data_IF_185807817376
#
_entry.id   IF_185807817376
#
_cell.length_a   1.000
_cell.length_b   1.000
_cell.length_c   1.000
_cell.angle_alpha   90.00
_cell.angle_beta   90.00
_cell.angle_gamma   90.00
#
_symmetry.space_group_name_H-M   'P 1'
#
loop_
_entity.id
_entity.type
_entity.pdbx_description
1 polymer ?
#
# COMPACT_ATOMS: atom_id res chain seq x y z
N UNK A 1 2.91 13.60 20.33
CA UNK A 1 3.24 13.65 19.17
C UNK A 1 3.09 12.79 19.13
N UNK A 2 3.35 12.77 18.76
CA UNK A 2 3.40 12.09 18.34
C UNK A 2 3.42 11.23 17.88
N UNK A 3 3.48 11.23 17.72
CA UNK A 3 3.58 10.47 17.18
C UNK A 3 3.26 9.37 16.71
N UNK A 4 2.98 9.04 16.13
CA UNK A 4 2.72 7.93 15.34
C UNK A 4 4.12 8.26 14.19
N UNK A 5 4.60 7.85 14.45
CA UNK A 5 5.38 8.65 13.37
C UNK A 5 5.93 7.40 12.44
N UNK A 6 5.98 8.17 11.15
CA UNK A 6 6.43 7.83 9.85
C UNK A 6 8.10 7.92 10.31
N UNK A 7 8.93 6.80 10.40
CA UNK A 7 10.26 7.11 10.37
C UNK A 7 10.79 7.34 9.35
N UNK A 8 9.89 8.25 8.36
CA UNK A 8 10.70 8.58 7.07
C UNK A 8 11.40 9.78 7.15
N UNK A 9 12.16 9.82 6.39
CA UNK A 9 13.08 11.40 6.65
C UNK A 9 11.96 12.68 7.05
N UNK A 10 11.96 13.37 7.00
CA UNK A 10 11.06 14.52 7.29
C UNK A 10 11.21 15.44 6.10
N UNK A 11 11.63 15.40 5.04
CA UNK A 11 11.69 15.83 3.36
C UNK A 11 10.90 15.06 2.87
N UNK A 12 10.32 13.86 3.15
CA UNK A 12 10.39 12.50 2.35
C UNK A 12 9.02 12.25 2.96
N UNK A 13 7.91 13.01 1.56
CA UNK A 13 6.39 12.38 1.78
C UNK A 13 6.22 10.89 1.67
N UNK A 14 5.23 10.06 2.51
CA UNK A 14 4.83 8.62 1.88
C UNK A 14 4.24 8.88 1.00
N UNK A 15 4.42 8.16 0.26
CA UNK A 15 3.42 8.10 -1.19
C UNK A 15 3.04 6.21 -1.09
N UNK A 16 2.00 6.64 -1.33
CA UNK A 16 0.82 5.31 -1.44
C UNK A 16 0.14 4.97 -3.06
N UNK A 17 0.52 3.77 -3.31
CA UNK A 17 -0.52 3.66 -4.43
C UNK A 17 -1.75 2.39 -4.04
N UNK A 18 -3.06 3.15 -4.61
CA UNK A 18 -3.96 2.41 -3.82
C UNK A 18 -5.11 2.75 -5.05
N UNK A 19 -4.99 0.98 -5.09
CA UNK A 19 -6.17 0.05 -6.25
C UNK A 19 -7.79 0.22 -5.55
N UNK A 20 -8.66 1.83 -6.27
CA UNK A 20 -9.61 1.50 -5.09
C UNK A 20 -10.71 1.77 -6.19
N UNK A 21 -11.90 1.37 -6.01
CA UNK A 21 -13.09 2.13 -6.86
C UNK A 21 -13.21 3.32 -6.28
N UNK A 22 -13.62 4.32 -7.85
CA UNK A 22 -13.81 5.70 -7.71
C UNK A 22 -14.68 6.06 -6.56
N UNK A 23 -15.91 5.43 -5.83
CA UNK A 23 -16.35 5.67 -4.69
C UNK A 23 -15.80 5.39 -3.33
N UNK A 24 -15.09 4.80 -3.40
CA UNK A 24 -14.01 5.06 -2.24
C UNK A 24 -12.84 5.85 -2.01
N UNK A 25 -12.29 6.23 -3.01
CA UNK A 25 -11.04 7.15 -3.24
C UNK A 25 -11.57 8.35 -2.14
N UNK A 26 -12.61 8.89 -2.27
CA UNK A 26 -12.76 10.62 -1.30
C UNK A 26 -12.34 10.00 0.24
N UNK A 27 -12.96 9.04 0.77
CA UNK A 27 -12.66 8.11 1.90
C UNK A 27 -11.46 7.96 2.25
N UNK A 28 -10.85 7.31 1.24
CA UNK A 28 -9.08 7.17 1.92
C UNK A 28 -8.10 8.63 1.83
N UNK A 29 -8.62 9.64 1.00
CA UNK A 29 -8.29 10.66 0.36
C UNK A 29 -8.26 11.44 2.10
N UNK A 30 -9.62 11.59 2.24
CA UNK A 30 -9.78 12.26 3.90
C UNK A 30 -9.43 11.68 4.90
N UNK A 31 -9.29 9.80 5.22
CA UNK A 31 -8.38 9.32 6.45
C UNK A 31 -6.86 9.22 6.06
N UNK A 32 -6.37 10.15 4.94
CA UNK A 32 -5.03 9.99 5.14
C UNK A 32 -4.35 11.37 5.12
N UNK A 33 -5.37 12.36 5.19
CA UNK A 33 -5.14 13.84 5.30
C UNK A 33 -4.18 14.51 6.05
N UNK A 34 -4.54 14.02 6.74
CA UNK A 34 -3.63 14.96 8.43
C UNK A 34 -2.00 13.75 8.43
N UNK A 35 -1.97 12.79 7.90
CA UNK A 35 -1.06 12.12 7.99
C UNK A 35 0.27 12.61 6.88
N UNK A 36 0.15 13.30 6.21
CA UNK A 36 0.80 13.68 4.89
C UNK A 36 1.28 12.93 3.99
N UNK A 37 0.29 11.61 3.88
CA UNK A 37 0.49 10.91 2.33
C UNK A 37 0.03 11.66 0.98
N UNK A 38 0.79 11.07 0.20
CA UNK A 38 0.34 11.76 -1.05
C UNK A 38 -0.18 10.11 -1.35
N UNK A 39 -1.38 10.38 -2.01
CA UNK A 39 -1.86 8.98 -2.57
C UNK A 39 -2.24 9.10 -3.96
N UNK A 40 -1.36 8.11 -4.67
CA UNK A 40 -1.81 8.47 -6.34
C UNK A 40 -2.81 6.80 -6.57
N UNK A 41 -4.11 7.78 -7.04
CA UNK A 41 -4.73 6.32 -7.39
C UNK A 41 -5.35 5.53 -8.65
N UNK A 42 -5.30 4.54 -8.81
CA UNK A 42 -5.48 3.15 -9.93
C UNK A 42 -6.56 2.79 -9.64
N UNK A 43 -7.46 2.41 -10.84
CA UNK A 43 -8.70 1.82 -11.02
C UNK A 43 -8.37 0.23 -11.74
N UNK A 44 -6.97 0.36 -12.67
CA UNK A 44 -6.62 -1.02 -13.01
C UNK A 44 -5.58 -1.23 -13.46
N UNK A 45 -5.14 -2.47 -12.98
CA UNK A 45 -3.67 -3.00 -13.00
C UNK A 45 -3.00 -2.44 -14.06
N UNK A 46 -3.34 -2.32 -15.09
CA UNK A 46 -2.53 -1.85 -15.94
C UNK A 46 -2.14 -0.43 -15.76
N UNK A 47 -2.54 0.78 -15.11
CA UNK A 47 -2.38 1.38 -14.70
C UNK A 47 -1.23 1.92 -14.18
N UNK A 48 -1.03 0.90 -13.30
CA UNK A 48 0.31 0.30 -12.38
C UNK A 48 1.47 0.23 -12.95
N UNK A 49 1.48 -0.19 -14.38
CA UNK A 49 2.45 -0.47 -15.06
C UNK A 49 3.38 1.09 -15.71
N UNK A 50 1.56 1.93 -16.02
CA UNK A 50 1.97 3.34 -16.76
C UNK A 50 3.42 4.16 -15.45
N UNK A 51 2.78 3.85 -14.46
CA UNK A 51 3.27 4.57 -13.02
C UNK A 51 4.71 4.21 -12.86
N UNK A 52 4.99 2.83 -12.88
CA UNK A 52 6.06 2.53 -13.22
C UNK A 52 7.09 3.26 -13.96
N UNK A 53 6.81 3.01 -15.32
CA UNK A 53 7.49 3.73 -16.43
C UNK A 53 7.70 5.20 -16.42
N UNK A 54 6.96 5.79 -14.88
CA UNK A 54 7.20 6.92 -14.62
C UNK A 54 8.51 7.32 -13.79
N UNK A 55 9.19 6.25 -13.25
CA UNK A 55 9.82 5.73 -12.27
C UNK A 55 9.07 6.28 -11.10
N UNK A 56 8.02 6.34 -11.15
CA UNK A 56 7.54 7.04 -9.88
C UNK A 56 7.82 5.50 -8.33
N UNK A 57 8.12 6.10 -7.44
CA UNK A 57 8.36 5.19 -6.54
C UNK A 57 7.01 5.28 -5.16
N UNK A 58 6.65 4.26 -4.64
CA UNK A 58 5.77 4.29 -3.51
C UNK A 58 6.24 3.15 -2.33
N UNK A 59 5.82 3.86 -1.07
CA UNK A 59 6.33 3.07 -0.41
C UNK A 59 5.21 1.85 0.56
N UNK A 60 4.10 2.42 0.05
CA UNK A 60 2.97 1.51 0.08
C UNK A 60 1.66 1.14 -0.93
N UNK A 61 1.50 -0.01 -1.44
CA UNK A 61 0.14 -0.30 -2.10
C UNK A 61 -0.77 -0.68 -1.35
N UNK A 62 -2.12 0.02 -1.76
CA UNK A 62 -3.53 -0.80 -1.09
C UNK A 62 -4.37 -1.26 -1.80
N UNK A 63 -4.86 -2.46 -1.80
CA UNK A 63 -5.32 -3.13 -2.76
C UNK A 63 -6.35 -4.23 -2.31
N UNK A 64 -7.63 -4.59 -3.27
CA UNK A 64 -8.67 -5.06 -2.57
C UNK A 64 -8.39 -6.62 -2.84
N UNK A 65 -8.91 -7.45 -1.66
CA UNK A 65 -8.86 -9.06 -1.90
C UNK A 65 -9.40 -9.44 -2.92
N UNK A 66 -10.63 -9.12 -3.43
CA UNK A 66 -11.09 -9.42 -4.83
C UNK A 66 -10.84 -8.32 -5.65
N UNK A 67 -10.54 -9.38 -7.25
CA UNK A 67 -10.82 -7.93 -7.77
C UNK A 67 -11.35 -8.57 -9.53
N UNK A 68 -11.96 -7.84 -10.05
CA UNK A 68 -13.08 -8.68 -10.77
C UNK A 68 -11.95 -9.34 -11.84
N UNK A 69 -12.54 -10.00 -12.46
CA UNK A 69 -11.67 -10.77 -14.21
C UNK A 69 -10.14 -11.77 -13.66
N UNK A 70 -10.38 -12.25 -11.99
CA UNK A 70 -8.89 -12.60 -11.66
C UNK A 70 -8.05 -11.10 -12.35
N UNK A 71 -7.71 -10.36 -11.75
CA UNK A 71 -6.76 -9.78 -12.48
C UNK A 71 -5.78 -8.82 -11.00
N UNK A 72 -5.94 -10.04 -10.04
CA UNK A 72 -5.29 -9.87 -8.81
C UNK A 72 -3.71 -10.40 -9.19
N UNK A 73 -3.89 -11.29 -9.84
CA UNK A 73 -2.53 -12.09 -10.44
C UNK A 73 -1.55 -10.71 -11.51
N UNK A 74 -2.43 -10.09 -12.08
CA UNK A 74 -2.05 -9.25 -12.80
C UNK A 74 -1.48 -7.92 -12.09
N UNK A 75 -1.96 -7.84 -10.89
CA UNK A 75 -1.95 -6.54 -9.99
C UNK A 75 -0.90 -6.48 -9.06
N UNK A 76 -0.38 -7.94 -8.81
CA UNK A 76 0.67 -8.54 -8.33
C UNK A 76 1.87 -8.16 -8.78
N UNK A 77 1.72 -8.85 -10.18
CA UNK A 77 2.77 -8.69 -11.18
C UNK A 77 3.38 -7.07 -11.66
N UNK A 78 2.96 -6.28 -11.57
CA UNK A 78 2.62 -4.94 -11.86
C UNK A 78 3.44 -4.51 -10.98
N UNK A 79 3.11 -4.93 -9.37
CA UNK A 79 3.63 -4.35 -8.02
C UNK A 79 4.98 -4.61 -8.27
N UNK A 80 5.37 -5.98 -8.31
CA UNK A 80 6.25 -6.36 -8.48
C UNK A 80 7.39 -5.36 -9.29
N UNK A 81 7.12 -5.00 -10.50
CA UNK A 81 7.89 -4.56 -11.06
C UNK A 81 8.57 -2.83 -10.57
N UNK A 82 7.53 -2.93 -9.27
CA UNK A 82 7.88 -0.89 -9.14
C UNK A 82 8.92 -1.51 -8.07
N UNK A 83 10.43 -0.79 -8.76
CA UNK A 83 11.48 -0.88 -7.69
C UNK A 83 11.53 0.32 -7.20
N UNK A 84 12.35 0.44 -5.93
CA UNK A 84 11.79 -0.46 -5.22
C UNK A 84 10.59 -1.04 -4.74
N UNK A 85 9.99 -2.51 -4.19
CA UNK A 85 9.01 -2.73 -4.53
C UNK A 85 8.22 -1.95 -3.25
N UNK A 86 7.18 -2.09 -3.59
CA UNK A 86 6.16 -1.55 -2.17
C UNK A 86 6.01 -1.89 -1.16
N UNK A 87 5.53 -2.47 0.41
CA UNK A 87 5.10 -3.26 1.05
C UNK A 87 3.36 -2.56 1.02
N UNK A 88 2.55 -4.47 0.36
CA UNK A 88 1.26 -4.41 0.15
C UNK A 88 0.75 -4.27 1.50
N UNK A 89 -0.60 -3.31 1.55
CA UNK A 89 -1.80 -3.65 2.40
C UNK A 89 -2.96 -4.31 1.37
N UNK A 90 -3.62 -5.64 1.89
CA UNK A 90 -4.56 -5.82 1.07
C UNK A 90 -6.31 -5.63 2.25
N UNK A 91 -7.28 -4.89 1.57
CA UNK A 91 -8.44 -4.92 2.24
C UNK A 91 -9.32 -5.70 1.93
N UNK A 92 -10.28 -5.90 2.75
CA UNK A 92 -11.29 -7.09 2.57
C UNK A 92 -12.54 -7.14 3.76
N UNK A 93 -13.84 -7.49 2.63
CA UNK A 93 -14.54 -7.46 4.03
C UNK A 93 -14.44 -8.31 5.31
N UNK A 94 -13.89 -9.43 5.16
CA UNK A 94 -13.67 -10.35 6.47
C UNK A 94 -12.40 -10.60 5.91
N UNK A 95 -11.60 -10.84 7.42
CA UNK A 95 -10.08 -11.78 7.14
C UNK A 95 -10.13 -13.14 8.06
N UNK A 96 -9.90 -13.72 6.98
CA UNK A 96 -9.97 -15.39 7.09
C UNK A 96 -8.62 -15.53 6.98
N UNK A 97 -8.42 -16.86 8.18
CA UNK A 97 -6.88 -17.01 8.36
C UNK A 97 -6.35 -17.69 6.70
N UNK A 98 -7.31 -18.34 5.56
CA UNK A 98 -6.68 -18.15 4.27
C UNK A 98 -6.23 -16.77 3.49
N UNK A 99 -7.56 -16.31 3.92
CA UNK A 99 -6.83 -14.73 3.03
C UNK A 99 -5.88 -14.12 3.38
N UNK A 100 -5.60 -14.57 4.89
CA UNK A 100 -4.45 -13.42 5.39
C UNK A 100 -3.06 -14.13 5.35
N UNK A 101 -3.04 -15.67 5.12
CA UNK A 101 -1.81 -16.54 4.67
C UNK A 101 -1.89 -16.28 3.70
N UNK A 102 -2.53 -16.56 2.69
CA UNK A 102 -2.37 -15.94 1.13
C UNK A 102 -1.52 -14.97 0.98
N UNK A 103 -1.79 -14.00 1.52
CA UNK A 103 -1.50 -12.49 1.47
C UNK A 103 0.27 -12.71 1.72
N UNK A 104 0.14 -13.04 2.69
CA UNK A 104 1.94 -12.95 3.26
C UNK A 104 2.80 -14.25 2.44
N UNK A 105 2.24 -15.09 1.89
CA UNK A 105 2.93 -16.04 1.29
C UNK A 105 2.69 -15.51 -0.26
N UNK A 106 2.45 -14.53 -0.58
CA UNK A 106 2.70 -13.69 -2.27
C UNK A 106 3.52 -12.15 -1.59
N UNK A 107 4.14 -11.88 -0.32
CA UNK A 107 4.64 -11.20 0.18
C UNK A 107 4.40 -9.68 0.43
N UNK A 108 3.09 -9.81 0.64
CA UNK A 108 2.17 -8.67 1.32
C UNK A 108 2.37 -8.42 2.62
N UNK A 109 1.83 -7.46 3.49
CA UNK A 109 2.48 -6.98 4.71
C UNK A 109 1.71 -6.97 5.33
N UNK A 110 -0.13 -6.66 4.83
CA UNK A 110 -0.56 -6.98 6.23
C UNK A 110 -2.25 -7.01 5.37
N UNK A 111 -3.15 -6.84 6.31
CA UNK A 111 -4.67 -7.28 5.79
C UNK A 111 -5.47 -6.64 6.62
N UNK A 112 -6.53 -5.38 6.13
CA UNK A 112 -7.26 -4.62 6.47
C UNK A 112 -9.04 -5.04 6.49
N UNK A 113 -9.62 -4.99 7.68
CA UNK A 113 -11.10 -5.02 7.33
C UNK A 113 -11.73 -4.04 7.07
N UNK A 114 -12.94 -4.10 5.99
CA UNK A 114 -13.60 -2.86 6.28
C UNK A 114 -15.26 -3.54 6.72
N UNK A 115 -15.60 -2.21 7.07
CA UNK A 115 -15.19 -1.09 7.20
C UNK A 115 -13.88 -0.60 8.04
N UNK A 116 -13.15 0.17 7.52
CA UNK A 116 -11.88 0.31 8.46
C UNK A 116 -11.79 2.07 9.13
N UNK A 117 -11.89 2.24 10.56
CA UNK A 117 -11.55 3.81 10.83
C UNK A 117 -10.60 4.48 9.96
N UNK A 118 -10.65 5.81 10.28
CA UNK A 118 -9.53 6.76 10.51
C UNK A 118 -7.91 6.41 10.65
N UNK A 119 -8.48 5.73 12.25
CA UNK A 119 -7.28 5.22 12.74
C UNK A 119 -6.55 4.17 11.87
N UNK A 120 -7.48 3.00 11.92
CA UNK A 120 -6.69 1.63 11.55
C UNK A 120 -6.45 1.44 10.22
N UNK A 121 -6.75 2.59 9.32
CA UNK A 121 -5.83 2.91 7.58
C UNK A 121 -4.79 3.66 7.97
N UNK A 122 -5.00 4.78 9.22
CA UNK A 122 -3.38 5.36 9.50
C UNK A 122 -2.42 4.54 10.45
N UNK A 123 -2.64 3.72 10.65
CA UNK A 123 -1.81 3.04 11.62
C UNK A 123 -1.39 1.64 10.44
N UNK A 124 -2.05 1.52 9.79
CA UNK A 124 -1.59 -0.01 8.47
C UNK A 124 -0.62 0.99 7.99
N UNK A 125 -0.89 1.63 7.62
CA UNK A 125 -0.08 2.87 6.62
C UNK A 125 0.91 3.31 6.89
N UNK A 126 1.45 3.66 8.62
CA UNK A 126 2.37 3.85 8.63
C UNK A 126 3.21 3.06 9.44
N UNK A 127 2.62 1.87 9.59
CA UNK A 127 3.13 0.52 9.64
C UNK A 127 4.15 -0.24 8.64
N UNK A 128 3.36 -0.04 7.61
CA UNK A 128 4.13 -0.47 6.45
C UNK A 128 5.28 0.36 5.55
N UNK A 129 4.88 1.56 5.70
CA UNK A 129 5.80 2.32 5.42
C UNK A 129 7.13 2.28 5.91
N UNK A 130 7.07 2.71 7.28
CA UNK A 130 8.09 2.17 8.41
C UNK A 130 9.04 0.91 7.70
N UNK A 131 8.37 -0.05 7.73
CA UNK A 131 8.51 -1.64 7.42
C UNK A 131 9.30 -1.44 5.89
N UNK A 132 8.87 -0.73 4.78
CA UNK A 132 9.54 -0.36 3.80
C UNK A 132 10.77 0.59 3.74
N UNK A 133 11.16 1.66 4.58
CA UNK A 133 11.94 2.44 4.98
C UNK A 133 13.13 1.68 5.11
N UNK A 134 12.80 0.40 6.73
CA UNK A 134 13.83 -0.24 7.28
C UNK A 134 14.51 -1.36 5.88
N UNK A 135 13.58 -1.33 5.22
CA UNK A 135 14.14 -2.56 4.39
C UNK A 135 14.99 -1.79 3.34
N UNK A 136 14.61 -0.85 2.82
CA UNK A 136 15.75 -0.47 1.85
C UNK A 136 16.48 -0.07 2.67
N UNK A 137 16.71 0.70 3.98
CA UNK A 137 17.85 1.21 4.23
C UNK A 137 19.12 -0.08 4.80
N UNK A 138 18.42 -1.69 4.54
CA UNK A 138 18.97 -3.05 5.07
C UNK A 138 19.84 -3.32 3.73
N UNK A 139 18.90 -2.80 2.89
CA UNK A 139 19.15 -3.36 1.45
C UNK A 139 20.60 -2.65 1.12
N UNK A 140 20.65 -1.24 1.65
CA UNK A 140 22.03 -0.12 1.04
C UNK A 140 23.19 -0.95 2.32
N UNK A 141 22.74 -0.98 3.54
CA UNK A 141 24.00 -1.20 4.32
C UNK A 141 24.33 -2.88 4.00
N UNK A 142 24.22 -3.80 2.80
CA UNK A 142 24.64 -5.23 2.81
C UNK A 142 25.39 -4.85 1.27
N UNK A 143 25.62 -3.90 0.84
CA UNK A 143 26.51 -3.71 -0.09
C UNK A 143 28.18 -3.44 0.36
#
# INVERSE_FOLDING_TARGET
MNTAHLHVDKNREVRLLALVPVDVQGQIRRQLASLGVTVDFVSKAAEVSQLALRRNSYHVALLPAVLPDNGWWSVWGEIALLNPRPEVLVYAHSATFKLWSGVLEMGGYDVIVEPFTEEELQRAVTRAANSFVERCSRDDHDE
#
